data_IF_803983124034
#
_entry.id   IF_803983124034
#
_cell.length_a   1.000
_cell.length_b   1.000
_cell.length_c   1.000
_cell.angle_alpha   90.00
_cell.angle_beta   90.00
_cell.angle_gamma   90.00
#
_symmetry.space_group_name_H-M   'P 1'
#
loop_
_entity.id
_entity.type
_entity.pdbx_description
1 polymer ?
#
# COMPACT_ATOMS: atom_id res chain seq x y z
N UNK A 1 -23.48 -18.20 -3.50
CA UNK A 1 -23.88 -16.75 -3.00
C UNK A 1 -23.59 -16.79 -1.64
N UNK A 2 -24.28 -17.49 -0.72
CA UNK A 2 -24.32 -17.41 0.74
C UNK A 2 -22.65 -17.56 1.29
N UNK A 3 -22.11 -17.89 0.87
CA UNK A 3 -20.12 -18.04 1.39
C UNK A 3 -19.58 -16.76 1.31
N UNK A 4 -19.85 -16.32 -0.20
CA UNK A 4 -19.21 -14.77 -0.55
C UNK A 4 -19.88 -13.91 0.13
N UNK A 5 -21.64 -13.67 0.55
CA UNK A 5 -22.26 -13.05 1.56
C UNK A 5 -21.81 -12.86 3.12
N UNK A 6 -21.63 -14.27 3.34
CA UNK A 6 -21.20 -14.59 4.39
C UNK A 6 -19.15 -13.72 4.70
N UNK A 7 -18.59 -13.87 3.76
CA UNK A 7 -17.25 -13.43 3.33
C UNK A 7 -17.09 -12.22 3.71
N UNK A 8 -17.81 -11.17 2.79
CA UNK A 8 -17.96 -9.38 2.49
C UNK A 8 -18.87 -9.20 3.60
N UNK A 9 -19.96 -9.99 4.74
CA UNK A 9 -20.38 -9.40 5.96
C UNK A 9 -19.09 -9.15 7.12
N UNK A 10 -18.51 -10.26 7.22
CA UNK A 10 -16.93 -10.49 8.10
C UNK A 10 -16.23 -9.65 7.53
N UNK A 11 -15.71 -9.11 6.53
CA UNK A 11 -15.23 -8.40 5.83
C UNK A 11 -15.45 -6.70 6.63
N UNK A 12 -16.99 -6.32 6.39
CA UNK A 12 -17.30 -5.52 6.84
C UNK A 12 -17.26 -4.49 8.35
N UNK A 13 -17.25 -5.92 9.13
CA UNK A 13 -17.16 -6.13 10.77
C UNK A 13 -15.82 -5.61 10.73
N UNK A 14 -14.75 -6.25 10.29
CA UNK A 14 -13.35 -5.93 10.44
C UNK A 14 -13.37 -4.65 10.00
N UNK A 15 -13.81 -4.23 9.30
CA UNK A 15 -12.58 -2.79 8.85
C UNK A 15 -13.99 -1.71 9.33
N UNK A 16 -14.89 -1.67 10.31
CA UNK A 16 -15.22 -1.16 11.16
C UNK A 16 -14.60 -1.06 12.88
N UNK A 17 -14.21 -2.62 13.10
CA UNK A 17 -13.36 -2.76 14.01
C UNK A 17 -11.73 -2.10 14.05
N UNK A 18 -11.27 -2.07 13.09
CA UNK A 18 -10.02 -1.01 12.10
C UNK A 18 -10.27 0.04 12.40
N UNK A 19 -11.26 0.81 11.91
CA UNK A 19 -11.98 1.89 12.12
C UNK A 19 -11.86 3.04 13.70
N UNK A 20 -12.73 1.90 14.39
CA UNK A 20 -12.78 2.12 15.88
C UNK A 20 -11.05 2.22 16.68
N UNK A 21 -11.04 0.97 16.65
CA UNK A 21 -9.47 1.02 16.57
C UNK A 21 -8.52 1.89 16.52
N UNK A 22 -8.23 3.04 15.08
CA UNK A 22 -7.83 3.81 14.30
C UNK A 22 -8.00 5.36 15.36
N UNK A 23 -9.48 4.96 15.71
CA UNK A 23 -10.17 6.39 16.40
C UNK A 23 -9.45 6.81 17.22
N UNK A 24 -9.33 4.86 18.22
CA UNK A 24 -8.93 5.60 20.05
C UNK A 24 -7.47 5.39 19.94
N UNK A 25 -6.79 5.20 18.51
CA UNK A 25 -5.38 4.65 18.82
C UNK A 25 -4.74 5.25 17.41
N UNK A 26 -4.72 6.81 16.85
CA UNK A 26 -4.23 6.81 15.50
C UNK A 26 -2.52 6.85 15.02
N UNK A 27 -2.24 6.10 15.77
CA UNK A 27 -0.98 5.41 15.51
C UNK A 27 -0.71 4.31 15.42
N UNK A 28 -1.85 3.15 15.50
CA UNK A 28 -2.19 1.65 15.49
C UNK A 28 -1.14 1.23 14.13
N UNK A 29 -0.14 1.25 13.59
CA UNK A 29 0.11 0.99 12.24
C UNK A 29 -0.57 0.01 11.61
N UNK A 30 -0.88 -1.42 12.32
CA UNK A 30 -1.23 -2.71 11.86
C UNK A 30 -2.68 -2.02 11.22
N UNK A 31 -3.06 -1.46 12.12
CA UNK A 31 -4.78 -1.10 11.93
C UNK A 31 -4.98 -0.16 10.32
N UNK A 32 -3.86 1.11 10.58
CA UNK A 32 -3.82 1.82 9.67
C UNK A 32 -3.18 1.09 8.02
N UNK A 33 -2.57 0.25 8.09
CA UNK A 33 -2.08 -0.83 6.91
C UNK A 33 -2.89 -1.59 6.34
N UNK A 34 -3.92 -2.24 7.13
CA UNK A 34 -4.86 -3.12 6.79
C UNK A 34 -5.91 -2.42 6.10
N UNK A 35 -6.27 -1.13 6.95
CA UNK A 35 -7.15 0.07 6.43
C UNK A 35 -7.14 0.42 4.90
N UNK A 36 -5.86 0.87 4.48
CA UNK A 36 -4.98 0.75 3.16
C UNK A 36 -5.28 0.17 2.30
N UNK A 37 -5.03 -1.16 2.86
CA UNK A 37 -4.63 -2.45 1.97
C UNK A 37 -6.58 -2.64 1.19
N UNK A 38 -7.51 -2.70 2.51
CA UNK A 38 -9.21 -2.47 2.24
C UNK A 38 -9.28 -1.54 1.17
N UNK A 39 -9.00 -0.16 1.32
CA UNK A 39 -9.75 0.83 0.97
C UNK A 39 -9.07 0.57 -0.82
N UNK A 40 -7.42 0.04 -0.91
CA UNK A 40 -6.92 -0.23 -2.26
C UNK A 40 -7.94 -1.64 -3.06
N UNK A 41 -8.46 -2.44 -2.26
CA UNK A 41 -9.37 -3.47 -3.07
C UNK A 41 -10.55 -2.98 -3.20
N UNK A 42 -11.35 -1.38 -2.47
CA UNK A 42 -12.13 -1.23 -2.87
C UNK A 42 -12.00 0.01 -4.19
N UNK A 43 -11.07 -0.07 -4.94
CA UNK A 43 -10.26 0.86 -5.75
C UNK A 43 -10.59 2.64 -5.14
N UNK A 44 -10.66 2.57 -4.05
CA UNK A 44 -10.40 4.00 -3.29
C UNK A 44 -9.04 4.29 -3.22
N UNK A 45 -8.30 4.30 -4.05
CA UNK A 45 -6.72 4.96 -4.22
C UNK A 45 -6.34 5.75 -3.23
N UNK A 46 -7.44 7.04 -3.20
CA UNK A 46 -6.77 8.06 -2.57
C UNK A 46 -7.02 8.03 -0.55
N UNK A 47 -7.90 7.30 -0.47
CA UNK A 47 -7.92 6.57 1.10
C UNK A 47 -6.93 5.29 1.29
N UNK A 48 -6.49 4.46 0.36
CA UNK A 48 -5.53 3.77 0.50
C UNK A 48 -4.16 4.88 1.29
N UNK A 49 -3.66 5.45 -0.13
CA UNK A 49 -2.87 6.05 0.06
C UNK A 49 -2.65 6.73 1.31
N UNK A 50 -3.46 7.66 1.96
CA UNK A 50 -3.65 8.57 2.94
C UNK A 50 -3.29 7.68 4.37
N UNK A 51 -3.77 6.50 4.27
CA UNK A 51 -3.57 5.03 5.34
C UNK A 51 -1.94 4.77 5.45
N UNK A 52 -1.66 4.62 4.30
CA UNK A 52 -0.28 3.87 3.62
C UNK A 52 0.93 5.05 4.19
N UNK A 53 0.62 6.51 4.16
CA UNK A 53 1.56 7.82 4.56
C UNK A 53 1.09 7.64 6.29
N UNK A 54 0.04 7.45 6.61
CA UNK A 54 0.04 7.56 7.80
C UNK A 54 0.58 6.08 8.88
N UNK A 55 0.61 5.26 8.36
CA UNK A 55 1.62 3.69 8.56
C UNK A 55 2.59 3.62 8.51
N UNK A 56 3.20 4.50 6.84
CA UNK A 56 4.40 4.65 7.15
C UNK A 56 5.04 5.83 8.34
N UNK A 57 4.87 6.32 8.54
CA UNK A 57 5.17 6.94 9.99
C UNK A 57 5.35 6.58 11.49
N UNK A 58 4.61 4.86 11.22
CA UNK A 58 5.04 4.16 12.63
C UNK A 58 6.12 3.64 12.33
N UNK A 59 7.22 3.65 12.87
CA UNK A 59 8.42 3.12 12.59
C UNK A 59 8.20 1.34 12.65
N UNK A 60 7.70 0.67 13.57
CA UNK A 60 7.67 -0.82 12.92
C UNK A 60 6.64 -1.04 11.80
N UNK A 61 6.04 -0.14 11.43
CA UNK A 61 5.44 -0.35 10.11
C UNK A 61 5.89 0.53 9.06
N UNK A 62 6.81 1.43 8.72
CA UNK A 62 7.18 2.26 7.94
C UNK A 62 7.80 1.56 6.53
N UNK A 63 8.75 0.43 6.28
CA UNK A 63 9.00 -0.40 5.15
C UNK A 63 7.98 -1.41 4.78
N UNK A 64 7.10 -1.73 5.68
CA UNK A 64 5.48 -2.51 5.17
C UNK A 64 4.71 -1.67 4.71
N UNK A 65 4.12 -0.30 5.47
CA UNK A 65 3.61 0.78 4.49
C UNK A 65 4.31 1.23 3.11
N UNK A 66 5.34 1.49 3.01
CA UNK A 66 6.03 1.97 1.87
C UNK A 66 5.88 1.02 0.98
N UNK A 67 5.92 -0.14 0.95
CA UNK A 67 6.25 -1.53 0.20
C UNK A 67 4.98 -1.34 -0.55
N UNK A 68 3.95 -1.60 0.65
CA UNK A 68 2.45 -1.44 -0.25
C UNK A 68 1.35 -0.29 -0.71
N UNK A 69 2.59 0.77 -0.68
CA UNK A 69 1.72 2.01 -1.21
C UNK A 69 2.63 2.06 -2.59
N UNK A 70 4.20 1.82 -2.63
CA UNK A 70 4.29 1.47 -4.11
C UNK A 70 3.56 0.64 -4.71
N UNK A 71 3.61 -0.42 -4.16
CA UNK A 71 2.45 -1.28 -5.02
C UNK A 71 1.03 -0.99 -5.26
N UNK A 72 0.21 -0.19 -4.49
CA UNK A 72 -1.06 0.41 -5.55
C UNK A 72 -0.42 1.42 -6.16
N UNK A 73 0.35 2.61 -6.30
CA UNK A 73 0.69 3.05 -7.15
C UNK A 73 1.56 2.58 -8.72
N UNK A 74 1.94 1.30 -8.17
CA UNK A 74 2.41 0.66 -9.62
C UNK A 74 0.88 0.07 -9.98
N UNK A 75 0.10 -0.39 -9.53
CA UNK A 75 -1.08 -1.21 -10.10
C UNK A 75 -1.97 0.14 -10.72
N UNK A 76 -1.92 1.65 -10.36
CA UNK A 76 -2.45 2.74 -11.07
C UNK A 76 -2.04 3.64 -12.07
N UNK A 77 -0.12 2.52 -12.40
CA UNK A 77 0.47 2.78 -12.93
C UNK A 77 1.00 4.81 -13.04
N UNK A 78 0.92 5.38 -11.67
CA UNK A 78 2.00 6.19 -11.07
C UNK A 78 2.77 5.90 -10.96
N UNK A 79 4.30 5.33 -11.52
CA UNK A 79 5.90 4.79 -11.75
C UNK A 79 6.44 5.52 -10.87
N UNK A 80 6.27 7.00 -11.29
CA UNK A 80 7.01 7.93 -10.78
C UNK A 80 7.40 7.39 -9.02
N UNK A 81 5.84 7.69 -8.55
CA UNK A 81 5.50 7.61 -7.49
C UNK A 81 5.72 6.22 -6.64
N UNK A 82 5.86 5.14 -6.82
CA UNK A 82 6.40 3.39 -7.01
C UNK A 82 7.87 3.63 -6.49
N UNK A 83 8.25 4.28 -7.93
CA UNK A 83 10.21 4.37 -7.54
C UNK A 83 11.22 5.34 -6.43
N UNK A 84 9.96 6.41 -6.20
CA UNK A 84 10.34 6.78 -4.90
C UNK A 84 10.15 6.20 -3.60
N UNK A 85 8.94 5.48 -3.55
CA UNK A 85 8.91 5.18 -2.17
C UNK A 85 9.44 3.64 -2.03
N UNK A 86 9.93 3.24 -3.32
CA UNK A 86 10.95 2.06 -2.97
C UNK A 86 12.18 2.10 -2.91
N UNK A 87 13.05 3.04 -3.32
CA UNK A 87 14.23 4.05 -3.30
C UNK A 87 13.99 4.58 -1.68
N UNK A 88 13.00 4.58 -1.12
CA UNK A 88 13.05 5.23 0.66
C UNK A 88 12.70 4.11 1.03
N UNK A 89 12.51 2.54 0.57
CA UNK A 89 12.30 1.41 1.68
C UNK A 89 14.01 0.78 1.21
N UNK A 90 14.53 1.11 0.36
CA UNK A 90 16.38 0.22 -0.17
C UNK A 90 17.06 1.52 0.45
N UNK A 91 17.06 2.50 1.09
CA UNK A 91 17.59 3.62 2.08
C UNK A 91 17.69 2.90 3.67
N UNK A 92 16.09 2.62 4.01
CA UNK A 92 15.67 2.15 5.12
C UNK A 92 16.63 1.00 5.37
N UNK A 93 16.26 0.02 4.81
CA UNK A 93 15.93 -1.38 4.93
C UNK A 93 16.58 -2.31 3.41
N UNK A 94 17.69 -2.33 3.05
CA UNK A 94 17.83 -2.63 1.85
C UNK A 94 17.27 -4.12 1.49
N UNK A 95 16.89 -4.77 0.25
CA UNK A 95 16.19 -5.81 0.15
C UNK A 95 16.24 -6.40 -1.10
N UNK A 96 17.12 -7.07 -1.72
CA UNK A 96 17.48 -7.87 -3.21
C UNK A 96 15.92 -8.04 -3.43
N UNK A 97 14.96 -8.32 -3.39
CA UNK A 97 13.54 -8.29 -3.71
C UNK A 97 13.07 -6.73 -4.31
N UNK A 98 13.42 -6.05 -3.21
CA UNK A 98 12.56 -4.42 -3.58
C UNK A 98 13.70 -3.84 -4.82
N UNK A 99 14.97 -4.08 -4.38
CA UNK A 99 15.67 -4.09 -5.84
C UNK A 99 15.29 -4.64 -7.71
N UNK A 100 15.27 -5.58 -7.00
CA UNK A 100 14.83 -6.33 -8.41
C UNK A 100 13.34 -5.82 -9.10
N UNK A 101 12.29 -5.24 -7.86
CA UNK A 101 11.10 -4.91 -8.08
C UNK A 101 11.35 -3.27 -8.44
N UNK A 102 11.99 -2.61 -7.75
CA UNK A 102 12.40 -1.40 -8.68
C UNK A 102 13.01 -1.05 -9.93
N UNK A 103 14.30 -1.98 -10.55
CA UNK A 103 14.91 -1.97 -11.24
C UNK A 103 13.23 -2.62 -12.34
N UNK A 104 12.20 -3.30 -12.18
CA UNK A 104 11.62 -3.70 -13.44
C UNK A 104 10.29 -2.57 -13.77
N UNK A 105 10.06 -1.80 -12.90
CA UNK A 105 9.22 -0.16 -13.00
C UNK A 105 10.35 0.49 -13.44
N UNK A 106 11.31 0.42 -13.41
CA UNK A 106 12.51 1.59 -14.07
C UNK A 106 12.05 1.13 -15.68
N UNK A 107 12.77 0.29 -16.00
CA UNK A 107 12.45 -0.91 -17.39
C UNK A 107 11.20 -0.67 -17.83
N UNK A 108 10.42 -0.72 -17.36
CA UNK A 108 8.86 -0.08 -18.12
C UNK A 108 9.38 0.75 -18.42
N UNK A 109 8.79 1.89 -17.17
CA UNK A 109 8.93 3.52 -17.93
C UNK A 109 9.66 3.53 -19.05
N UNK A 110 11.09 2.84 -19.11
CA UNK A 110 11.59 3.69 -20.08
C UNK A 110 11.62 3.14 -21.40
N UNK A 111 11.22 1.65 -21.31
CA UNK A 111 10.56 1.07 -23.08
C UNK A 111 8.99 1.71 -23.11
N UNK A 112 8.35 1.83 -22.23
CA UNK A 112 7.20 2.80 -22.89
C UNK A 112 7.26 4.42 -23.25
N UNK A 113 8.70 5.12 -22.83
CA UNK A 113 8.94 6.56 -23.46
C UNK A 113 9.48 5.76 -25.27
N UNK A 114 10.49 4.84 -25.56
CA UNK A 114 10.81 4.40 -26.46
C UNK A 114 9.69 4.14 -27.57
N UNK A 115 8.86 3.91 -27.59
CA UNK A 115 7.71 3.68 -28.39
C UNK A 115 6.92 4.85 -28.86
N UNK A 116 7.21 5.37 -30.18
CA UNK A 116 6.45 6.22 -30.67
C UNK A 116 4.82 6.18 -31.62
#
# INVERSE_FOLDING_TARGET
QAEVLKATGKQSEAVKMLRQVVEFYPLEGKALLLLGQHAWEENDHARASLFFVRASKVKEWQVRALIEHARMQVSVREYDEAIRLLQEVQAIDPQPRIDRYLQSIQNLVLSSRIQP
#
